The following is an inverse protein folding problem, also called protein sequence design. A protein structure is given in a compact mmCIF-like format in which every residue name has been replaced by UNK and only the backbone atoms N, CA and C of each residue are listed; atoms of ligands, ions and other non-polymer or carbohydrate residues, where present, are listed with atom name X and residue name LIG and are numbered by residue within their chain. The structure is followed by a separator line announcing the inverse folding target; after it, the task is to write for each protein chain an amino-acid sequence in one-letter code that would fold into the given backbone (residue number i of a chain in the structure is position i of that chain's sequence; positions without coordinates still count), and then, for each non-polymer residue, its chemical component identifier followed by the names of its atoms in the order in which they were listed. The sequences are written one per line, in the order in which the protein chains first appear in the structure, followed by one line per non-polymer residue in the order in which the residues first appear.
data_IF_133756301753
#
_entry.id   IF_133756301753
#
_cell.length_a   1.000
_cell.length_b   1.000
_cell.length_c   1.000
_cell.angle_alpha   90.00
_cell.angle_beta   90.00
_cell.angle_gamma   90.00
#
_symmetry.space_group_name_H-M   'P 1'
#
loop_
_entity.id
_entity.type
_entity.pdbx_description
1 polymer ?
#
# COMPACT_ATOMS: atom_id res chain seq x y z
N UNK A 1 21.43 -2.67 8.48
CA UNK A 1 20.18 -3.11 9.49
C UNK A 1 19.76 -2.05 9.79
N UNK A 2 18.54 -1.43 9.88
CA UNK A 2 17.99 0.02 10.34
C UNK A 2 17.12 -0.30 11.49
N UNK A 3 16.76 0.35 12.35
CA UNK A 3 16.10 0.31 13.56
C UNK A 3 14.23 0.48 13.15
N UNK A 4 13.99 1.28 12.21
CA UNK A 4 12.76 1.46 11.42
C UNK A 4 12.79 0.93 9.90
N UNK A 5 12.92 -0.15 9.60
CA UNK A 5 13.02 -0.41 8.03
C UNK A 5 11.82 -0.24 7.50
N UNK A 6 10.66 0.02 8.12
CA UNK A 6 9.15 0.14 7.47
C UNK A 6 9.43 2.02 6.86
N UNK A 7 9.91 2.73 7.93
CA UNK A 7 10.28 4.33 7.79
C UNK A 7 11.36 4.79 6.41
N UNK A 8 11.77 3.59 6.00
CA UNK A 8 12.76 4.11 4.81
C UNK A 8 11.97 4.70 3.84
N UNK A 9 12.75 5.47 2.95
CA UNK A 9 12.27 6.38 1.96
C UNK A 9 12.25 5.33 0.45
N UNK A 10 11.25 4.82 -0.37
CA UNK A 10 11.44 4.60 -0.86
C UNK A 10 12.05 5.12 -2.41
N UNK A 11 13.03 4.85 -2.93
CA UNK A 11 13.70 5.51 -4.61
C UNK A 11 13.42 4.67 -5.57
N UNK A 12 12.19 3.78 -6.11
CA UNK A 12 11.94 3.61 -6.58
C UNK A 12 12.81 1.80 -7.07
N UNK A 13 12.34 1.17 -8.08
CA UNK A 13 13.35 0.12 -8.49
C UNK A 13 13.76 -0.92 -7.52
N UNK A 14 12.90 -1.06 -5.98
CA UNK A 14 13.53 -2.07 -5.20
C UNK A 14 14.63 -0.74 -4.16
N UNK A 15 14.91 0.11 -4.67
CA UNK A 15 15.67 0.84 -3.78
C UNK A 15 15.07 1.62 -2.20
N UNK A 16 16.10 1.83 -1.93
CA UNK A 16 16.05 2.60 -0.68
C UNK A 16 16.67 4.05 -0.17
N UNK A 17 16.30 4.92 0.78
CA UNK A 17 16.97 5.58 1.53
C UNK A 17 16.79 5.73 2.93
N UNK A 18 18.09 5.99 3.42
CA UNK A 18 17.79 6.18 5.04
C UNK A 18 16.77 7.93 5.27
N UNK A 19 15.74 7.89 6.16
CA UNK A 19 15.13 8.71 6.44
C UNK A 19 15.61 9.12 7.89
N UNK A 20 15.05 10.25 8.12
CA UNK A 20 15.13 10.82 9.96
C UNK A 20 14.62 9.73 10.76
N UNK A 21 13.58 9.15 10.23
CA UNK A 21 12.50 8.20 11.08
C UNK A 21 12.96 7.23 11.10
N UNK A 22 13.54 6.57 10.21
CA UNK A 22 14.01 5.33 9.75
C UNK A 22 15.42 4.82 11.01
N UNK A 23 16.37 5.90 10.79
CA UNK A 23 17.66 6.40 11.83
C UNK A 23 18.70 6.07 11.60
N UNK A 24 19.82 5.77 11.61
CA UNK A 24 21.05 5.38 10.79
C UNK A 24 21.23 3.28 10.47
N UNK A 25 21.76 3.81 9.56
CA UNK A 25 22.45 2.47 9.23
C UNK A 25 23.16 1.51 9.77
N UNK A 26 22.97 0.66 10.54
CA UNK A 26 24.10 -0.27 11.35
C UNK A 26 24.33 -1.42 10.33
N UNK A 27 25.67 -1.21 10.23
CA UNK A 27 27.08 -2.03 9.06
C UNK A 27 27.39 -2.96 9.75
N UNK A 28 27.77 -4.23 8.96
CA UNK A 28 28.04 -5.46 9.73
C UNK A 28 28.11 -6.46 8.64
N UNK A 29 29.18 -7.76 9.13
CA UNK A 29 29.03 -8.96 8.15
C UNK A 29 28.12 -9.74 8.12
N UNK A 30 27.55 -10.58 7.28
CA UNK A 30 26.60 -11.21 7.02
C UNK A 30 26.69 -12.37 8.35
N UNK A 31 25.76 -12.85 8.92
CA UNK A 31 25.67 -13.77 10.09
C UNK A 31 26.19 -13.27 11.01
N UNK A 32 26.24 -11.83 11.22
CA UNK A 32 26.95 -11.08 12.35
C UNK A 32 25.61 -10.21 13.06
N UNK A 33 25.80 -9.42 14.34
CA UNK A 33 25.10 -8.91 14.89
C UNK A 33 23.65 -9.11 14.44
N UNK A 34 22.95 -10.17 14.30
CA UNK A 34 21.60 -10.28 14.43
C UNK A 34 20.91 -9.84 12.06
N UNK A 35 22.51 -10.09 11.48
CA UNK A 35 22.04 -9.61 10.17
C UNK A 35 21.69 -11.67 9.32
N UNK A 36 20.97 -11.33 8.64
CA UNK A 36 20.87 -12.75 7.98
C UNK A 36 22.02 -12.99 7.10
N UNK A 37 21.60 -14.11 6.90
CA UNK A 37 23.31 -15.28 5.97
C UNK A 37 22.81 -15.48 4.41
N UNK A 38 23.81 -14.71 3.90
CA UNK A 38 23.37 -15.35 2.54
C UNK A 38 23.48 -16.64 1.93
N UNK A 39 22.65 -16.78 1.20
CA UNK A 39 22.21 -17.83 0.41
C UNK A 39 22.77 -17.65 -1.13
N UNK A 40 24.09 -18.47 -0.93
CA UNK A 40 24.32 -18.18 -2.84
C UNK A 40 22.97 -19.33 -3.94
N UNK A 41 23.19 -18.69 -5.03
CA UNK A 41 22.11 -19.32 -6.25
C UNK A 41 20.43 -18.93 -6.11
N UNK A 42 20.04 -18.20 -4.82
CA UNK A 42 18.46 -17.74 -4.70
C UNK A 42 18.52 -16.70 -4.48
N UNK A 43 17.57 -16.19 -5.52
CA UNK A 43 17.01 -15.03 -5.73
C UNK A 43 15.64 -14.88 -4.95
N UNK A 44 15.42 -13.69 -3.86
CA UNK A 44 14.11 -13.17 -3.23
C UNK A 44 13.00 -13.18 -4.22
N UNK A 45 11.83 -13.69 -4.02
CA UNK A 45 10.64 -13.19 -4.74
C UNK A 45 9.98 -12.27 -4.11
N UNK A 46 8.85 -11.72 -4.93
CA UNK A 46 7.98 -10.78 -3.47
C UNK A 46 6.95 -11.54 -2.85
N UNK A 47 6.93 -10.82 -1.90
CA UNK A 47 6.07 -11.91 -0.65
C UNK A 47 4.03 -11.17 -0.88
N UNK A 48 3.85 -11.01 -2.02
CA UNK A 48 2.46 -10.01 -2.40
C UNK A 48 1.73 -12.01 -2.88
N UNK A 49 0.93 -11.95 -2.47
CA UNK A 49 -0.15 -12.99 -2.56
C UNK A 49 -1.11 -12.06 -4.15
N UNK A 50 -1.07 -12.63 -5.24
CA UNK A 50 -1.74 -11.54 -6.66
C UNK A 50 -3.47 -12.08 -6.11
N UNK A 51 -3.95 -13.06 -5.40
CA UNK A 51 -4.97 -13.46 -5.38
C UNK A 51 -6.20 -12.58 -4.41
N UNK A 52 -5.01 -12.15 -3.42
CA UNK A 52 -5.57 -11.41 -1.89
C UNK A 52 -5.19 -9.82 -2.79
N UNK A 53 -4.60 -8.97 -3.57
CA UNK A 53 -4.44 -8.01 -3.96
C UNK A 53 -5.44 -8.02 -5.41
N UNK A 54 -5.84 -8.58 -5.91
CA UNK A 54 -7.02 -8.74 -7.02
C UNK A 54 -8.43 -8.41 -5.97
N UNK A 55 -8.58 -9.03 -4.67
CA UNK A 55 -9.74 -9.16 -4.13
C UNK A 55 -9.87 -7.88 -3.73
N UNK A 56 -8.93 -7.38 -3.07
CA UNK A 56 -8.63 -5.79 -2.41
C UNK A 56 -8.94 -4.98 -3.19
N UNK A 57 -8.42 -5.17 -4.85
CA UNK A 57 -9.02 -3.65 -5.98
C UNK A 57 -9.69 -4.35 -6.05
N UNK A 58 -11.08 -5.37 -6.54
CA UNK A 58 -11.99 -5.77 -7.05
C UNK A 58 -12.86 -4.85 -6.05
N UNK A 59 -12.62 -4.76 -4.48
CA UNK A 59 -13.67 -4.58 -3.01
C UNK A 59 -13.44 -2.81 -2.99
N UNK A 60 -12.51 -2.75 -3.43
CA UNK A 60 -12.16 -1.08 -3.63
C UNK A 60 -13.32 -0.53 -4.97
N UNK A 61 -13.17 -1.00 -5.98
CA UNK A 61 -14.03 -0.46 -7.28
C UNK A 61 -14.99 -0.54 -7.10
N UNK A 62 -15.92 -1.90 -6.23
CA UNK A 62 -17.31 -2.12 -5.62
C UNK A 62 -17.66 -0.94 -4.82
N UNK A 63 -17.10 -0.64 -3.89
CA UNK A 63 -17.19 0.43 -2.81
C UNK A 63 -16.95 1.70 -3.93
N UNK A 64 -16.44 2.55 -4.37
CA UNK A 64 -16.58 3.67 -5.24
C UNK A 64 -17.47 3.57 -6.09
N UNK A 65 -18.18 2.29 -7.07
CA UNK A 65 -19.30 2.02 -7.58
C UNK A 65 -21.01 2.89 -6.71
N UNK A 66 -20.75 1.93 -5.50
CA UNK A 66 -21.85 2.00 -4.83
C UNK A 66 -21.57 3.33 -4.23
N UNK A 67 -20.71 3.89 -4.12
CA UNK A 67 -20.46 5.51 -3.22
C UNK A 67 -20.92 6.31 -4.28
N UNK A 68 -20.60 5.98 -6.15
CA UNK A 68 -21.09 6.59 -7.32
C UNK A 68 -22.88 6.96 -7.34
N UNK A 69 -23.04 5.41 -7.54
CA UNK A 69 -24.52 5.53 -7.25
C UNK A 69 -25.44 5.81 -6.34
N UNK A 70 -24.95 5.83 -5.02
CA UNK A 70 -25.05 6.79 -4.07
C UNK A 70 -25.30 7.91 -4.31
N UNK A 71 -24.40 8.93 -4.79
CA UNK A 71 -24.35 10.12 -4.96
C UNK A 71 -25.52 10.51 -6.14
N UNK A 72 -25.60 9.50 -7.39
CA UNK A 72 -26.43 10.32 -8.71
C UNK A 72 -27.81 9.15 -7.79
N UNK A 73 -28.41 8.79 -7.11
CA UNK A 73 -29.80 8.49 -6.55
C UNK A 73 -29.99 9.69 -5.49
N UNK A 74 -29.10 10.28 -4.61
CA UNK A 74 -29.63 11.42 -3.72
C UNK A 74 -29.76 12.60 -4.61
N UNK A 75 -29.05 12.76 -5.79
CA UNK A 75 -29.08 14.00 -6.85
C UNK A 75 -30.58 13.72 -7.46
N UNK A 76 -31.19 12.87 -7.97
CA UNK A 76 -32.61 12.39 -8.32
C UNK A 76 -32.97 12.84 -7.74
N UNK A 77 -33.15 12.44 -6.24
CA UNK A 77 -34.56 12.39 -5.04
C UNK A 77 -34.32 13.77 -4.93
N UNK A 78 -33.18 14.76 -5.29
CA UNK A 78 -32.93 16.14 -4.42
C UNK A 78 -33.76 17.00 -5.74
N UNK A 79 -33.78 16.34 -6.85
CA UNK A 79 -34.15 17.24 -8.18
C UNK A 79 -35.76 16.88 -7.56
N UNK A 80 -36.00 15.98 -7.66
CA UNK A 80 -37.42 15.24 -7.49
C UNK A 80 -38.08 16.11 -6.03
N UNK A 81 -37.62 16.27 -5.11
CA UNK A 81 -37.84 17.62 -3.89
C UNK A 81 -37.64 19.17 -4.66
N UNK A 82 -37.38 19.58 -5.04
CA UNK A 82 -37.06 20.62 -5.88
C UNK A 82 -38.42 20.99 -6.71
N UNK A 83 -38.83 20.26 -7.48
CA UNK A 83 -39.73 19.72 -8.25
C UNK A 83 -41.23 20.10 -7.79
N UNK A 84 -41.38 18.83 -6.59
CA UNK A 84 -42.44 19.41 -5.38
C UNK A 84 -42.80 20.44 -5.14
N UNK A 85 -42.15 21.57 -5.35
CA UNK A 85 -42.23 22.61 -4.13
C UNK A 85 -42.69 23.56 -5.43
N UNK A 86 -42.80 23.49 -6.58
CA UNK A 86 -43.68 24.25 -7.75
C UNK A 86 -45.07 23.83 -7.61
#
# INVERSE_FOLDING_TARGET
RFVAPASLTKLGRNLYAESFDSGIPIIGKAGTSGLGRILSNNLELSNVDLAEEFVKMISAQRGFQANSRVITTTDELMQELVNLKR
#
